data_IF_344733541078
#
_entry.id   IF_344733541078
#
_cell.length_a   1.000
_cell.length_b   1.000
_cell.length_c   1.000
_cell.angle_alpha   90.00
_cell.angle_beta   90.00
_cell.angle_gamma   90.00
#
_symmetry.space_group_name_H-M   'P 1'
#
loop_
_entity.id
_entity.type
_entity.pdbx_description
1 polymer ?
#
# COMPACT_ATOMS: atom_id res chain seq x y z
N UNK A 1 -28.10 0.89 -22.88
CA UNK A 1 -26.23 0.92 -22.62
C UNK A 1 -26.49 0.51 -21.13
N UNK A 2 -26.28 -1.08 -20.79
CA UNK A 2 -25.68 -1.53 -19.44
C UNK A 2 -24.75 -1.12 -18.56
N UNK A 3 -24.49 -0.55 -17.84
CA UNK A 3 -23.57 -0.75 -17.02
C UNK A 3 -23.26 -1.11 -16.43
N UNK A 4 -22.27 -1.91 -17.34
CA UNK A 4 -22.10 -3.14 -16.97
C UNK A 4 -20.82 -3.24 -15.79
N UNK A 5 -21.44 -3.62 -14.63
CA UNK A 5 -20.91 -2.73 -12.80
C UNK A 5 -19.55 -3.60 -13.11
N UNK A 6 -18.68 -2.10 -12.43
CA UNK A 6 -17.64 -2.66 -12.12
C UNK A 6 -16.85 -4.01 -11.41
N UNK A 7 -16.31 -5.19 -12.42
CA UNK A 7 -16.47 -6.57 -11.80
C UNK A 7 -15.66 -6.94 -10.58
N UNK A 8 -15.18 -5.53 -10.02
CA UNK A 8 -14.15 -5.73 -8.25
C UNK A 8 -14.93 -5.13 -7.14
N UNK A 9 -15.05 -5.87 -6.70
CA UNK A 9 -15.63 -5.20 -4.88
C UNK A 9 -14.59 -5.61 -3.63
N UNK A 10 -14.58 -5.29 -2.79
CA UNK A 10 -14.04 -5.02 -1.48
C UNK A 10 -15.11 -4.90 -0.55
N UNK A 11 -14.79 -6.43 0.14
CA UNK A 11 -15.40 -6.78 1.44
C UNK A 11 -14.51 -6.79 2.47
N UNK A 12 -16.16 -5.94 3.28
CA UNK A 12 -14.44 -5.45 5.09
C UNK A 12 -15.53 -5.96 6.46
N UNK A 13 -14.43 -6.25 7.18
CA UNK A 13 -15.05 -7.17 8.69
C UNK A 13 -14.87 -5.60 9.08
N UNK A 14 -15.17 -5.62 10.34
CA UNK A 14 -14.91 -4.87 11.59
C UNK A 14 -13.68 -5.80 12.04
N UNK A 15 -12.74 -5.46 12.56
CA UNK A 15 -11.68 -5.57 13.45
C UNK A 15 -11.43 -5.09 14.76
N UNK A 16 -12.11 -4.02 14.91
CA UNK A 16 -12.22 -3.01 16.55
C UNK A 16 -11.53 -1.88 16.01
N UNK A 17 -10.17 -2.14 15.79
CA UNK A 17 -9.01 -1.12 16.00
C UNK A 17 -8.89 -0.61 14.19
N UNK A 18 -10.09 -0.93 13.29
CA UNK A 18 -10.28 -0.67 11.73
C UNK A 18 -10.89 -1.94 11.00
N UNK A 19 -10.06 -2.03 9.97
CA UNK A 19 -11.15 -3.26 9.05
C UNK A 19 -10.45 -3.80 8.35
N UNK A 20 -10.14 -5.12 8.29
CA UNK A 20 -10.01 -5.97 7.60
C UNK A 20 -10.86 -6.24 5.58
N UNK A 21 -10.11 -5.95 5.17
CA UNK A 21 -10.44 -6.23 3.74
C UNK A 21 -10.07 -7.03 2.62
N UNK A 22 -10.68 -7.45 1.86
CA UNK A 22 -10.57 -8.47 0.49
C UNK A 22 -11.20 -8.42 0.00
N UNK A 23 -10.31 -8.24 -1.21
CA UNK A 23 -10.98 -8.31 -3.20
C UNK A 23 -11.77 -9.28 -3.26
N UNK A 24 -12.59 -8.61 -4.22
CA UNK A 24 -13.24 -10.12 -5.12
C UNK A 24 -13.36 -9.82 -6.77
N UNK A 25 -13.57 -10.26 -7.73
CA UNK A 25 -13.37 -10.36 -8.99
C UNK A 25 -14.40 -10.95 -9.09
N UNK A 26 -15.95 -10.70 -9.99
CA UNK A 26 -17.02 -11.11 -10.35
C UNK A 26 -17.61 -12.37 -9.07
N UNK A 27 -17.41 -11.79 -7.86
CA UNK A 27 -17.65 -12.28 -6.41
C UNK A 27 -16.83 -13.56 -5.45
N UNK A 28 -16.06 -13.70 -6.93
CA UNK A 28 -14.80 -14.65 -6.12
C UNK A 28 -13.36 -13.63 -5.80
N UNK A 29 -12.82 -14.09 -4.29
CA UNK A 29 -11.60 -13.65 -3.97
C UNK A 29 -10.35 -13.85 -5.02
N UNK A 30 -9.90 -13.08 -4.93
CA UNK A 30 -8.49 -13.00 -6.03
C UNK A 30 -7.32 -13.19 -5.12
N UNK A 31 -6.13 -13.97 -5.53
CA UNK A 31 -5.16 -14.09 -4.88
C UNK A 31 -3.87 -12.60 -4.82
N UNK A 32 -3.34 -13.16 -3.65
CA UNK A 32 -2.31 -11.96 -3.88
C UNK A 32 -1.11 -11.55 -5.33
N UNK A 33 -1.00 -12.94 -5.65
CA UNK A 33 -0.46 -12.86 -7.29
C UNK A 33 -1.15 -11.72 -8.30
N UNK A 34 -2.70 -12.30 -7.71
CA UNK A 34 -3.61 -11.00 -9.07
C UNK A 34 -3.80 -9.80 -8.36
N UNK A 35 -3.69 -9.47 -7.07
CA UNK A 35 -3.79 -8.14 -6.82
C UNK A 35 -2.25 -7.39 -7.08
N UNK A 36 -1.14 -8.09 -7.06
CA UNK A 36 0.07 -7.03 -7.10
C UNK A 36 0.02 -7.36 -9.09
N UNK A 37 -0.37 -8.14 -9.52
CA UNK A 37 -0.60 -8.22 -10.90
C UNK A 37 -1.62 -7.08 -11.94
N UNK A 38 -2.64 -6.95 -11.16
CA UNK A 38 -3.40 -5.81 -11.39
C UNK A 38 -3.17 -4.74 -11.06
N UNK A 39 -2.04 -4.55 -9.57
CA UNK A 39 -1.89 -3.33 -9.69
C UNK A 39 -0.53 -2.73 -10.69
N UNK A 40 0.10 -3.76 -10.70
CA UNK A 40 0.81 -3.21 -11.77
C UNK A 40 0.68 -2.81 -13.24
N UNK A 41 0.00 -3.64 -13.94
CA UNK A 41 -0.69 -3.64 -15.13
C UNK A 41 -1.86 -3.41 -15.75
N UNK A 42 -2.88 -2.95 -14.44
CA UNK A 42 -4.25 -2.24 -14.82
C UNK A 42 -4.87 -1.04 -14.06
N UNK A 43 -4.64 -0.45 -14.93
CA UNK A 43 -5.16 1.38 -14.79
C UNK A 43 -6.69 1.57 -13.89
N UNK A 44 -7.62 0.58 -14.54
CA UNK A 44 -8.64 0.72 -14.17
C UNK A 44 -9.21 -0.03 -12.90
N UNK A 45 -8.29 -1.15 -12.77
CA UNK A 45 -8.25 -2.26 -11.33
C UNK A 45 -7.76 -1.12 -10.39
N UNK A 46 -6.29 -0.39 -10.71
CA UNK A 46 -5.70 0.38 -9.67
C UNK A 46 -6.54 1.80 -9.40
N UNK A 47 -7.57 2.29 -10.28
CA UNK A 47 -8.28 3.33 -10.27
C UNK A 47 -9.16 3.02 -9.09
N UNK A 48 -10.00 2.26 -9.48
CA UNK A 48 -11.19 1.63 -8.44
C UNK A 48 -10.50 0.99 -7.11
N UNK A 49 -9.81 0.07 -7.16
CA UNK A 49 -8.68 0.28 -5.75
C UNK A 49 -8.54 1.21 -5.16
N UNK A 50 -8.00 2.29 -5.36
CA UNK A 50 -7.51 3.66 -5.05
C UNK A 50 -8.90 4.60 -4.32
N UNK A 51 -9.76 4.53 -4.78
CA UNK A 51 -10.96 4.86 -4.93
C UNK A 51 -11.70 4.22 -3.77
N UNK A 52 -11.63 3.18 -3.35
CA UNK A 52 -12.44 2.31 -2.59
C UNK A 52 -11.45 2.59 -1.00
N UNK A 53 -10.29 2.77 -1.23
CA UNK A 53 -9.54 3.00 -0.21
C UNK A 53 -9.58 4.39 0.08
N UNK A 54 -9.63 5.60 -0.65
CA UNK A 54 -10.27 6.83 0.00
C UNK A 54 -11.10 7.02 0.53
N UNK A 55 -12.74 6.26 0.17
CA UNK A 55 -13.79 6.07 0.71
C UNK A 55 -13.81 5.84 2.38
N UNK A 56 -12.52 5.10 2.49
CA UNK A 56 -12.63 4.30 3.69
C UNK A 56 -12.76 5.89 4.91
N UNK A 57 -13.57 5.75 5.88
CA UNK A 57 -14.25 6.84 6.68
C UNK A 57 -13.34 7.27 7.92
N UNK A 58 -12.10 7.53 7.78
CA UNK A 58 -10.87 7.78 8.49
C UNK A 58 -9.97 8.83 7.65
N UNK A 59 -9.49 9.50 8.76
CA UNK A 59 -8.70 10.78 7.79
C UNK A 59 -7.04 10.18 7.20
N UNK A 60 -6.62 9.45 8.24
CA UNK A 60 -5.58 8.53 7.72
C UNK A 60 -5.49 7.52 8.00
N UNK A 61 -5.05 6.34 7.60
CA UNK A 61 -4.63 5.34 8.15
C UNK A 61 -3.31 4.43 8.04
N UNK A 62 -3.22 3.57 8.61
CA UNK A 62 -2.17 2.46 8.31
C UNK A 62 -2.37 1.14 7.64
N UNK A 63 -1.91 1.02 6.37
CA UNK A 63 -2.16 -0.29 5.09
C UNK A 63 -1.28 -1.20 5.33
N UNK A 64 -1.92 -2.22 5.83
CA UNK A 64 -0.62 -3.59 6.09
C UNK A 64 -1.19 -4.68 5.68
N UNK A 65 -0.59 -5.82 4.77
CA UNK A 65 -0.46 -7.10 4.74
C UNK A 65 0.02 -7.90 5.78
N UNK A 66 -0.51 -9.11 5.38
CA UNK A 66 -0.46 -9.99 6.18
C UNK A 66 1.52 -10.47 5.57
N UNK A 67 1.85 -11.27 6.32
CA UNK A 67 3.25 -11.84 5.65
C UNK A 67 3.39 -12.50 4.53
N UNK A 68 4.21 -11.90 3.09
CA UNK A 68 4.29 -12.58 1.90
C UNK A 68 5.53 -13.27 1.56
N UNK A 69 4.99 -14.41 1.02
CA UNK A 69 6.49 -15.55 0.45
C UNK A 69 6.09 -15.68 -0.75
N UNK A 70 7.22 -16.50 -1.75
CA UNK A 70 7.05 -17.22 -2.85
C UNK A 70 6.03 -18.09 -2.98
N UNK A 71 5.83 -18.80 -2.00
CA UNK A 71 4.63 -20.19 -1.58
C UNK A 71 3.50 -19.79 -1.08
N UNK A 72 3.06 -18.43 -0.64
CA UNK A 72 1.35 -18.03 -0.51
C UNK A 72 1.02 -16.95 -1.31
N UNK A 73 1.66 -16.10 -2.49
CA UNK A 73 1.20 -15.96 -3.39
C UNK A 73 -0.67 -16.09 -3.90
N UNK A 74 -0.54 -17.90 -4.10
CA UNK A 74 -1.74 -17.79 -4.50
C UNK A 74 -3.10 -17.78 -2.93
N UNK A 75 -3.10 -17.66 -2.19
CA UNK A 75 -3.44 -17.36 -0.84
C UNK A 75 -4.22 -16.13 -1.24
N UNK A 76 -5.51 -16.05 -0.86
CA UNK A 76 -6.41 -15.07 -0.87
C UNK A 76 -6.60 -13.82 -0.54
N UNK A 77 -6.10 -12.79 -1.02
CA UNK A 77 -5.76 -11.34 -0.87
C UNK A 77 -6.34 -10.47 0.03
N UNK A 78 -5.84 -10.35 1.37
CA UNK A 78 -5.92 -9.45 2.47
C UNK A 78 -5.40 -8.36 2.58
N UNK A 79 -6.23 -7.45 3.55
CA UNK A 79 -5.23 -6.58 4.01
C UNK A 79 -5.62 -5.70 5.43
N UNK A 80 -5.82 -5.01 5.89
CA UNK A 80 -6.05 -3.83 6.75
C UNK A 80 -6.20 -2.35 6.45
N UNK A 81 -7.14 -1.44 6.88
CA UNK A 81 -6.92 -0.61 7.00
C UNK A 81 -7.47 0.06 8.41
N UNK A 82 -6.37 0.65 9.30
CA UNK A 82 -6.47 0.99 10.86
C UNK A 82 -6.38 2.32 11.09
N UNK A 83 -7.67 2.74 11.36
CA UNK A 83 -7.44 4.39 11.89
C UNK A 83 -6.09 4.65 12.48
N UNK A 84 -5.22 5.71 12.15
CA UNK A 84 -4.13 6.15 12.48
C UNK A 84 -4.05 8.11 12.60
N UNK A 85 -5.12 8.53 13.55
CA UNK A 85 -5.41 9.77 13.91
C UNK A 85 -4.25 10.48 14.29
N UNK A 86 -3.43 9.76 14.60
CA UNK A 86 -1.94 10.71 14.62
C UNK A 86 -1.01 10.97 13.38
N UNK A 87 -1.81 10.70 12.68
CA UNK A 87 -0.63 10.81 10.76
C UNK A 87 -1.97 11.82 10.44
N UNK A 88 -2.86 11.93 10.73
CA UNK A 88 -4.03 13.08 10.07
C UNK A 88 -3.63 13.96 10.21
N UNK A 89 -3.04 14.28 11.29
CA UNK A 89 -1.66 16.06 11.60
C UNK A 89 -0.87 16.08 11.02
N UNK A 90 -0.37 15.26 10.23
CA UNK A 90 0.68 14.72 9.88
C UNK A 90 1.18 16.26 8.34
N UNK A 91 2.18 16.94 9.01
CA UNK A 91 2.89 17.83 7.56
C UNK A 91 3.61 17.11 6.82
N UNK A 92 3.52 17.55 4.91
CA UNK A 92 4.31 17.14 4.60
C UNK A 92 5.94 17.06 4.69
N UNK A 93 6.79 16.38 4.81
CA UNK A 93 8.24 16.83 5.11
C UNK A 93 9.01 15.85 3.97
N UNK A 94 9.81 17.06 3.16
CA UNK A 94 10.69 16.32 1.88
C UNK A 94 11.44 15.85 2.09
N UNK A 95 12.43 16.18 3.52
CA UNK A 95 13.61 16.57 4.25
C UNK A 95 14.65 15.35 4.53
N UNK A 96 13.67 14.50 4.50
CA UNK A 96 14.40 12.88 4.85
C UNK A 96 14.34 12.20 3.71
N UNK A 97 13.95 12.55 2.33
CA UNK A 97 14.17 12.31 0.98
C UNK A 97 15.22 12.63 0.12
N UNK A 98 15.42 14.17 0.51
CA UNK A 98 16.28 14.94 -0.20
C UNK A 98 17.39 14.52 -0.94
N UNK A 99 18.04 13.94 -0.59
CA UNK A 99 19.12 13.02 -1.69
C UNK A 99 18.49 12.22 -2.61
N UNK A 100 16.94 11.42 -1.90
CA UNK A 100 17.22 10.68 -3.36
C UNK A 100 15.97 11.16 -3.94
N UNK A 101 15.27 12.87 -3.98
CA UNK A 101 14.48 13.28 -4.45
C UNK A 101 15.82 14.39 -5.84
N UNK A 102 16.77 14.24 -5.04
CA UNK A 102 17.69 15.35 -6.29
C UNK A 102 18.19 15.02 -7.28
N UNK A 103 18.07 12.82 -7.15
CA UNK A 103 18.53 12.38 -8.67
C UNK A 103 17.47 11.34 -9.03
N UNK A 104 16.30 11.69 -8.98
CA UNK A 104 15.07 11.58 -9.48
C UNK A 104 14.20 12.73 -10.18
N UNK A 105 13.81 11.83 -11.02
CA UNK A 105 12.18 12.84 -12.37
C UNK A 105 11.00 13.29 -10.74
N UNK A 106 10.72 14.25 -11.09
CA UNK A 106 9.91 15.04 -10.42
C UNK A 106 8.50 14.08 -9.72
N UNK A 107 7.85 13.55 -11.16
CA UNK A 107 6.42 12.76 -11.43
C UNK A 107 6.49 11.31 -10.69
N UNK A 108 7.77 11.02 -10.64
CA UNK A 108 8.14 9.25 -10.67
C UNK A 108 8.54 8.72 -9.37
N UNK A 109 7.64 7.74 -8.85
CA UNK A 109 8.05 7.31 -7.74
C UNK A 109 9.60 6.37 -7.69
N UNK A 110 10.01 6.83 -6.17
CA UNK A 110 11.20 6.42 -5.71
C UNK A 110 11.30 5.49 -4.94
N UNK A 111 12.30 4.57 -5.31
CA UNK A 111 12.62 2.66 -5.14
C UNK A 111 14.47 2.86 -4.24
N UNK A 112 13.98 3.13 -3.30
CA UNK A 112 15.70 3.06 -2.02
C UNK A 112 15.58 2.24 -1.06
N UNK A 113 16.37 1.81 -0.32
CA UNK A 113 16.72 1.42 0.29
C UNK A 113 16.37 2.27 2.12
N UNK A 114 16.00 1.62 3.29
CA UNK A 114 16.04 2.53 4.41
C UNK A 114 17.14 2.40 5.01
N UNK A 115 16.96 3.86 5.95
CA UNK A 115 18.11 4.32 6.83
C UNK A 115 19.22 2.63 7.19
N UNK A 116 18.73 2.09 7.75
CA UNK A 116 18.86 0.78 7.89
C UNK A 116 19.08 -0.24 7.43
N UNK A 117 18.77 -0.50 6.10
CA UNK A 117 18.99 -1.34 5.07
C UNK A 117 17.89 -2.71 5.17
N UNK A 118 17.14 -1.98 6.08
CA UNK A 118 16.53 -3.77 6.63
C UNK A 118 14.81 -3.19 5.65
N UNK A 119 14.72 -2.31 4.90
CA UNK A 119 13.26 -2.15 4.05
C UNK A 119 14.11 -1.72 2.97
N UNK A 120 13.34 -2.10 1.92
CA UNK A 120 13.06 -1.00 0.71
C UNK A 120 11.83 -0.13 0.67
N UNK A 121 11.98 1.03 0.60
CA UNK A 121 10.93 1.81 0.60
C UNK A 121 10.72 2.06 -0.97
N UNK A 122 9.35 2.34 -1.20
CA UNK A 122 8.64 3.07 -2.32
C UNK A 122 8.31 4.13 -2.21
N UNK A 123 8.18 5.51 -2.56
CA UNK A 123 7.45 6.89 -2.30
C UNK A 123 7.19 7.38 -3.42
N UNK A 124 6.34 7.60 -3.39
CA UNK A 124 5.60 8.67 -4.59
C UNK A 124 6.98 10.09 -4.27
N UNK A 125 7.00 10.94 -5.76
CA UNK A 125 8.36 11.76 -6.43
C UNK A 125 7.98 13.06 -5.70
N UNK A 126 9.08 14.09 -5.96
CA UNK A 126 8.55 15.04 -4.82
C UNK A 126 8.02 16.03 -6.23
N UNK A 127 7.35 15.44 -7.01
CA UNK A 127 6.64 16.79 -7.70
C UNK A 127 4.96 16.75 -7.32
N UNK A 128 4.68 15.89 -6.61
CA UNK A 128 3.32 15.65 -5.95
C UNK A 128 2.79 17.17 -5.20
N UNK A 129 1.81 17.47 -4.97
CA UNK A 129 1.14 18.63 -4.03
C UNK A 129 1.47 18.46 -2.62
N UNK A 130 1.71 18.95 -2.36
CA UNK A 130 1.97 19.36 -0.73
C UNK A 130 0.76 18.83 0.33
N UNK A 131 -0.61 18.64 -0.11
CA UNK A 131 -1.83 17.98 0.36
C UNK A 131 -2.18 16.68 0.22
N UNK A 132 -0.76 16.18 -0.88
CA UNK A 132 -1.04 14.57 -1.10
C UNK A 132 0.07 13.33 -0.72
N UNK A 133 0.99 14.52 0.32
CA UNK A 133 2.36 14.03 0.37
C UNK A 133 2.40 13.08 1.47
N UNK A 134 1.41 13.70 2.83
CA UNK A 134 1.63 13.46 4.06
C UNK A 134 1.68 11.92 4.16
N UNK A 135 0.56 11.03 3.75
CA UNK A 135 0.26 9.95 4.01
C UNK A 135 -0.66 9.39 2.89
N UNK A 136 -1.03 7.96 2.74
CA UNK A 136 -2.06 7.20 2.22
C UNK A 136 -3.03 7.74 1.56
N UNK A 137 -3.77 7.86 2.56
CA UNK A 137 -5.80 8.54 2.42
C UNK A 137 -5.02 9.99 1.63
N UNK A 138 -4.45 10.77 1.98
CA UNK A 138 -3.90 12.10 1.38
C UNK A 138 -3.39 11.87 -0.07
N UNK A 139 -2.42 11.28 -0.05
CA UNK A 139 -2.45 10.83 -1.38
C UNK A 139 -3.30 10.46 -2.56
N UNK A 140 -4.11 9.67 -1.98
CA UNK A 140 -5.13 8.87 -2.88
C UNK A 140 -6.73 9.65 -3.06
N UNK A 141 -6.60 10.72 -2.32
CA UNK A 141 -7.50 11.98 -2.32
C UNK A 141 -7.02 12.64 -3.26
N UNK A 142 -5.86 13.53 -3.20
CA UNK A 142 -5.26 14.51 -3.50
C UNK A 142 -4.10 14.17 -4.92
N UNK A 143 -3.66 13.84 -5.01
CA UNK A 143 -2.82 12.97 -6.53
C UNK A 143 -3.56 13.32 -7.50
N UNK A 144 -2.96 13.20 -8.44
CA UNK A 144 -3.70 13.18 -9.85
C UNK A 144 -3.74 11.59 -10.39
N UNK A 145 -4.56 11.30 -10.68
CA UNK A 145 -4.99 9.54 -11.05
C UNK A 145 -3.36 8.64 -11.96
N UNK A 146 -3.21 9.66 -12.85
CA UNK A 146 -1.53 9.04 -13.12
C UNK A 146 -0.51 8.95 -12.69
N UNK A 147 -0.62 9.50 -11.42
CA UNK A 147 1.01 9.41 -10.37
C UNK A 147 -0.04 8.68 -9.20
N UNK A 148 -0.70 8.15 -9.68
CA UNK A 148 -1.88 7.26 -8.06
C UNK A 148 -1.14 5.62 -8.93
N UNK A 149 -1.93 6.00 -9.74
CA UNK A 149 -1.68 4.53 -10.90
C UNK A 149 0.32 4.12 -10.91
N UNK A 150 1.08 5.02 -10.97
CA UNK A 150 2.29 4.68 -11.08
C UNK A 150 3.14 4.40 -9.91
N UNK A 151 2.67 4.98 -8.57
CA UNK A 151 2.65 4.38 -7.47
C UNK A 151 2.76 2.79 -7.33
N UNK A 152 1.04 2.44 -7.35
CA UNK A 152 0.39 1.08 -7.24
C UNK A 152 1.45 0.09 -8.34
N UNK A 153 2.14 0.30 -9.92
CA UNK A 153 2.82 -0.01 -10.36
C UNK A 153 3.82 -0.42 -9.91
N UNK A 154 4.94 0.64 -9.13
CA UNK A 154 5.66 0.74 -8.74
C UNK A 154 5.71 -0.38 -7.50
N UNK A 155 4.85 -0.04 -6.48
CA UNK A 155 4.98 -1.08 -4.87
C UNK A 155 4.14 -2.34 -5.95
N UNK A 156 3.97 -2.72 -6.31
CA UNK A 156 3.27 -3.92 -7.02
C UNK A 156 4.67 -4.71 -7.85
N UNK A 157 5.32 -4.01 -8.74
CA UNK A 157 6.47 -4.57 -9.16
C UNK A 157 7.80 -4.82 -8.79
N UNK A 158 8.12 -4.05 -7.67
CA UNK A 158 8.85 -3.38 -6.47
C UNK A 158 8.56 -5.38 -5.63
N UNK A 159 7.42 -5.14 -4.96
CA UNK A 159 7.25 -6.30 -4.33
C UNK A 159 6.94 -7.86 -5.28
N UNK A 160 6.94 -7.79 -6.42
CA UNK A 160 6.93 -9.06 -7.06
C UNK A 160 8.36 -9.41 -7.49
N UNK A 161 9.05 -8.11 -7.52
CA UNK A 161 11.01 -8.20 -7.13
C UNK A 161 11.50 -8.93 -6.56
N UNK A 162 10.49 -8.73 -5.02
CA UNK A 162 11.63 -8.65 -3.69
C UNK A 162 11.03 -10.25 -3.27
N UNK A 163 9.83 -10.76 -3.44
CA UNK A 163 9.27 -12.37 -2.93
C UNK A 163 10.91 -13.16 -3.16
N UNK A 164 10.64 -14.02 -2.10
CA UNK A 164 11.28 -14.88 -1.58
C UNK A 164 11.01 -16.07 -0.64
N UNK A 165 11.39 -16.91 -0.93
CA UNK A 165 11.13 -17.85 0.74
C UNK A 165 10.91 -17.44 1.72
N UNK A 166 11.93 -15.79 1.89
CA UNK A 166 11.64 -15.08 3.14
C UNK A 166 10.68 -14.51 3.27
N UNK A 167 9.52 -14.42 4.94
CA UNK A 167 8.80 -13.27 4.93
C UNK A 167 8.87 -12.10 4.48
N UNK A 168 8.16 -11.28 3.67
CA UNK A 168 8.37 -9.84 3.49
C UNK A 168 6.73 -9.04 4.09
N UNK A 169 7.03 -8.30 4.06
CA UNK A 169 6.28 -7.06 5.01
C UNK A 169 6.00 -6.04 4.54
N UNK A 170 4.71 -6.10 3.88
CA UNK A 170 4.10 -4.61 2.96
C UNK A 170 3.21 -3.94 3.81
N UNK A 171 3.78 -2.88 4.00
CA UNK A 171 2.89 -1.88 4.67
C UNK A 171 3.62 -0.16 4.44
N UNK A 172 2.42 0.93 5.25
CA UNK A 172 2.22 1.98 5.40
C UNK A 172 2.41 2.43 6.68
N UNK A 173 3.53 2.79 7.21
CA UNK A 173 3.79 3.73 8.95
C UNK A 173 3.53 5.52 8.83
N UNK A 174 4.49 5.89 8.23
CA UNK A 174 4.61 7.31 8.60
C UNK A 174 5.11 8.08 9.96
N UNK A 175 4.66 7.67 10.69
CA UNK A 175 5.15 8.16 11.67
C UNK A 175 6.29 9.23 12.03
N UNK A 176 7.18 8.45 11.91
CA UNK A 176 8.67 9.09 11.32
C UNK A 176 8.68 10.19 10.81
N UNK A 177 8.56 9.90 9.52
CA UNK A 177 9.03 10.67 8.17
C UNK A 177 7.50 10.98 7.13
N UNK A 178 7.08 12.07 7.37
CA UNK A 178 5.92 13.01 7.10
C UNK A 178 5.93 12.97 5.54
N UNK A 179 6.19 12.02 4.82
CA UNK A 179 6.09 11.61 3.49
C UNK A 179 6.07 10.13 2.70
N UNK A 180 4.70 10.16 2.63
CA UNK A 180 3.84 8.95 2.31
C UNK A 180 5.27 8.32 1.55
N UNK A 181 5.34 6.55 2.07
CA UNK A 181 6.51 5.85 1.86
C UNK A 181 5.63 4.80 1.71
N UNK A 182 5.90 3.53 1.05
CA UNK A 182 5.54 2.71 1.35
C UNK A 182 6.78 1.36 1.64
N UNK A 183 6.38 0.79 3.11
CA UNK A 183 8.05 -0.10 3.02
C UNK A 183 7.02 -1.84 3.03
N UNK A 184 8.33 -2.48 2.24
CA UNK A 184 8.59 -3.96 1.67
C UNK A 184 10.02 -4.01 3.16
N UNK A 185 9.30 -4.61 4.16
CA UNK A 185 10.32 -4.71 4.99
C UNK A 185 10.55 -6.31 5.18
N UNK A 186 12.24 -7.16 5.41
CA UNK A 186 12.07 -8.13 6.04
C UNK A 186 11.92 -8.29 7.83
N UNK A 187 10.98 -7.59 8.33
CA UNK A 187 10.39 -7.67 9.17
C UNK A 187 9.60 -6.75 10.04
N UNK A 188 8.61 -7.32 10.72
CA UNK A 188 7.23 -6.17 11.37
C UNK A 188 7.33 -5.04 11.86
N UNK A 189 8.52 -4.08 11.83
CA UNK A 189 9.30 -3.41 12.56
C UNK A 189 7.88 -2.36 12.78
N UNK A 190 6.79 -1.59 11.96
CA UNK A 190 6.07 -0.60 12.60
C UNK A 190 4.78 -0.84 12.30
N UNK A 191 3.91 -2.38 12.53
CA UNK A 191 2.88 -3.06 12.43
C UNK A 191 1.83 -2.74 13.66
N UNK A 192 0.88 -2.40 13.24
CA UNK A 192 -0.09 -2.47 14.41
C UNK A 192 -0.85 -3.42 14.24
N UNK A 193 -1.51 -3.83 13.95
CA UNK A 193 -2.05 -5.16 13.21
C UNK A 193 -1.17 -6.11 13.82
N UNK A 194 -1.59 -6.51 15.28
CA UNK A 194 -0.28 -7.59 16.02
C UNK A 194 -0.86 -9.09 15.61
N UNK A 195 -1.42 -9.41 14.76
CA UNK A 195 -2.06 -10.76 14.07
C UNK A 195 -0.90 -10.77 12.54
N UNK A 196 -0.78 -9.61 11.72
CA UNK A 196 0.33 -9.88 10.60
C UNK A 196 1.47 -9.68 10.95
N UNK A 197 1.78 -9.65 12.19
CA UNK A 197 3.67 -9.91 12.75
C UNK A 197 4.10 -11.51 12.20
N UNK A 198 2.56 -12.31 12.42
CA UNK A 198 3.13 -13.76 12.45
C UNK A 198 3.57 -14.22 10.81
N UNK A 199 4.52 -14.19 10.54
CA UNK A 199 5.04 -15.13 9.08
C UNK A 199 3.99 -16.48 8.92
N UNK A 200 3.55 -16.54 9.74
CA UNK A 200 2.42 -18.14 9.63
C UNK A 200 0.81 -18.04 9.55
N UNK A 201 0.60 -16.46 9.62
CA UNK A 201 -0.51 -16.18 9.69
C UNK A 201 -1.78 -16.33 8.34
N UNK A 202 -1.27 -16.91 7.53
CA UNK A 202 -1.90 -17.00 6.28
C UNK A 202 -2.08 -18.80 6.09
N UNK A 203 -1.04 -19.25 6.94
CA UNK A 203 -1.30 -20.88 6.73
C UNK A 203 -2.38 -21.22 8.12
N UNK A 204 -2.95 -20.29 8.73
CA UNK A 204 -3.66 -20.66 9.94
C UNK A 204 -5.06 -19.94 9.76
N UNK A 205 -5.03 -19.73 8.61
CA UNK A 205 -6.63 -19.01 8.31
C UNK A 205 -7.34 -20.32 7.17
#
# INVERSE_FOLDING_TARGET
MTCDAIPFSLETDDIGAGRRCRILHHGSRISFADLLTSLANDGEFADWYSRKLALTPCDAVFWEHPALTGTNLDAAAQFVLLDAPALAAAKADPGPFANVFAESHTDEPVRFASLGKDALLVAPGPGIGRAAAPHLLAFLRNAHAAQIRLLWRTVATATLETISDKPLWLSTSGLGVCWLHIRLDSRPKYYQHRPYRSANYLAEC
#
